data_IF_263239652377
#
_entry.id   IF_263239652377
#
_cell.length_a   1.000
_cell.length_b   1.000
_cell.length_c   1.000
_cell.angle_alpha   90.00
_cell.angle_beta   90.00
_cell.angle_gamma   90.00
#
_symmetry.space_group_name_H-M   'P 1'
#
loop_
_entity.id
_entity.type
_entity.pdbx_description
1 polymer ?
#
# COMPACT_ATOMS: atom_id res chain seq x y z
N UNK A 1 1.20 -21.74 -3.05
CA UNK A 1 1.53 -19.98 -2.41
C UNK A 1 1.24 -21.07 -0.46
N UNK A 2 1.63 -20.28 -0.10
CA UNK A 2 1.02 -19.94 1.38
C UNK A 2 -0.17 -19.78 1.57
N UNK A 3 -0.80 -20.57 2.35
CA UNK A 3 -2.41 -19.88 2.55
C UNK A 3 -2.90 -18.38 3.25
N UNK A 4 -3.33 -17.96 3.71
CA UNK A 4 -3.56 -16.41 3.97
C UNK A 4 -3.75 -16.79 5.26
N UNK A 5 -2.77 -16.03 6.12
CA UNK A 5 -2.30 -16.43 7.81
C UNK A 5 -3.62 -15.81 8.27
N UNK A 6 -4.03 -16.13 9.72
CA UNK A 6 -5.38 -15.85 10.35
C UNK A 6 -4.43 -15.29 11.72
N UNK A 7 -5.46 -14.22 12.44
CA UNK A 7 -5.07 -14.51 13.75
C UNK A 7 -6.14 -14.53 14.48
N UNK A 8 -6.06 -14.73 15.64
CA UNK A 8 -7.66 -14.67 16.68
C UNK A 8 -7.21 -13.56 17.63
N UNK A 9 -7.64 -12.66 17.93
CA UNK A 9 -7.60 -11.64 18.55
C UNK A 9 -7.69 -11.67 19.88
N UNK A 10 -7.08 -11.06 20.85
CA UNK A 10 -7.50 -10.83 21.92
C UNK A 10 -8.14 -9.59 22.45
N UNK A 11 -8.18 -9.44 23.68
CA UNK A 11 -9.76 -8.28 24.19
C UNK A 11 -9.08 -6.86 23.85
N UNK A 12 -7.76 -6.66 23.49
CA UNK A 12 -6.78 -5.33 23.54
C UNK A 12 -6.79 -4.90 21.92
N UNK A 13 -6.83 -5.89 21.17
CA UNK A 13 -6.44 -6.06 19.96
C UNK A 13 -7.24 -5.05 19.31
N UNK A 14 -6.65 -4.24 18.14
CA UNK A 14 -7.52 -3.49 17.33
C UNK A 14 -6.74 -4.31 16.02
N UNK A 15 -7.31 -3.78 14.49
CA UNK A 15 -7.32 -3.93 13.43
C UNK A 15 -6.00 -2.77 13.35
N UNK A 16 -6.01 -1.78 13.41
CA UNK A 16 -4.59 -0.87 13.34
C UNK A 16 -3.40 -1.21 14.23
N UNK A 17 -3.49 -1.82 15.15
CA UNK A 17 -2.20 -2.13 16.26
C UNK A 17 -1.70 -3.73 15.43
N UNK A 18 -2.73 -4.37 15.14
CA UNK A 18 -2.23 -5.83 14.25
C UNK A 18 -1.93 -5.12 12.83
N UNK A 19 -2.42 -4.38 12.25
CA UNK A 19 -1.89 -3.63 10.93
C UNK A 19 -0.50 -4.06 10.94
N UNK A 20 0.24 -2.90 12.33
CA UNK A 20 1.28 -2.50 12.22
C UNK A 20 2.53 -3.74 12.92
N UNK A 21 1.87 -4.50 13.58
CA UNK A 21 2.34 -6.02 14.20
C UNK A 21 2.73 -6.53 13.32
N UNK A 22 2.11 -6.81 11.70
CA UNK A 22 2.27 -7.73 10.67
C UNK A 22 2.39 -6.90 9.50
N UNK A 23 3.03 -5.90 10.05
CA UNK A 23 3.44 -5.38 8.87
C UNK A 23 2.30 -4.90 7.36
N UNK A 24 1.44 -4.85 7.85
CA UNK A 24 0.03 -4.27 6.76
C UNK A 24 0.14 -3.23 6.90
N UNK A 25 -1.44 -2.46 6.03
CA UNK A 25 -1.92 -1.03 6.01
C UNK A 25 -3.09 -1.31 6.53
N UNK A 26 -3.66 -0.30 7.25
CA UNK A 26 -4.74 -0.07 8.06
C UNK A 26 -6.31 -0.43 7.49
N UNK A 27 -5.62 0.12 5.57
CA UNK A 27 -6.97 -0.53 4.56
C UNK A 27 -7.06 -1.65 4.16
N UNK A 28 -5.90 -2.28 3.89
CA UNK A 28 -5.70 -3.63 3.77
C UNK A 28 -6.03 -4.52 4.52
N UNK A 29 -6.05 -4.37 6.19
CA UNK A 29 -6.81 -5.32 7.19
C UNK A 29 -8.14 -4.96 7.29
N UNK A 30 -8.74 -3.88 6.96
CA UNK A 30 -10.05 -3.30 6.93
C UNK A 30 -10.69 -4.11 5.53
N UNK A 31 -10.32 -4.39 4.55
CA UNK A 31 -10.78 -5.11 3.37
C UNK A 31 -10.43 -6.61 3.09
N UNK A 32 -9.44 -7.08 4.20
CA UNK A 32 -9.42 -8.55 4.15
C UNK A 32 -10.72 -8.94 5.55
N UNK A 33 -11.30 -8.09 5.98
CA UNK A 33 -12.01 -8.35 7.25
C UNK A 33 -12.98 -7.50 7.29
N UNK A 34 -14.03 -7.85 6.21
CA UNK A 34 -15.39 -7.19 5.82
C UNK A 34 -16.20 -7.21 7.28
N UNK A 35 -17.23 -6.57 7.78
CA UNK A 35 -17.99 -6.30 8.76
C UNK A 35 -17.24 -6.60 9.99
N UNK A 36 -15.74 -6.38 9.98
CA UNK A 36 -15.29 -6.77 11.57
C UNK A 36 -14.66 -5.23 11.97
N UNK A 37 -14.83 -4.44 13.22
CA UNK A 37 -15.13 -3.35 13.71
C UNK A 37 -13.56 -3.16 14.16
N UNK A 38 -12.93 -2.38 13.47
CA UNK A 38 -11.35 -1.81 13.29
C UNK A 38 -11.17 -1.57 14.64
N UNK A 39 -11.93 -1.03 15.62
CA UNK A 39 -11.07 -0.81 16.70
C UNK A 39 -11.44 -1.58 18.25
N UNK A 40 -12.62 -2.60 17.81
CA UNK A 40 -13.18 -3.55 18.98
C UNK A 40 -13.77 -4.86 17.71
N UNK A 41 -12.46 -4.88 17.67
CA UNK A 41 -12.69 -6.54 16.66
C UNK A 41 -13.53 -7.72 17.58
N UNK A 42 -13.43 -7.96 18.93
CA UNK A 42 -13.75 -8.40 19.93
C UNK A 42 -12.83 -9.54 19.91
N UNK A 43 -12.93 -10.07 21.69
CA UNK A 43 -12.20 -11.00 22.19
C UNK A 43 -12.05 -12.58 21.34
N UNK A 44 -11.31 -13.42 20.44
CA UNK A 44 -11.38 -14.42 20.01
C UNK A 44 -12.42 -14.38 18.24
N UNK A 45 -11.94 -12.90 17.97
CA UNK A 45 -12.60 -13.30 16.77
C UNK A 45 -11.40 -13.56 15.70
N UNK A 46 -11.72 -14.22 14.51
CA UNK A 46 -11.02 -14.93 13.69
C UNK A 46 -10.82 -14.24 12.65
N UNK A 47 -9.22 -13.33 12.40
CA UNK A 47 -8.75 -12.07 11.60
C UNK A 47 -8.02 -12.63 10.31
N UNK A 48 -8.28 -12.52 9.28
CA UNK A 48 -6.88 -12.82 8.32
C UNK A 48 -6.12 -11.29 8.15
N UNK A 49 -5.21 -11.82 7.71
CA UNK A 49 -4.10 -11.44 7.65
C UNK A 49 -3.25 -11.41 6.39
N UNK A 50 -3.47 -10.23 5.71
CA UNK A 50 -3.29 -10.19 3.98
C UNK A 50 -1.91 -9.94 3.54
N UNK A 51 -0.81 -10.93 4.24
CA UNK A 51 0.72 -11.10 4.04
C UNK A 51 1.40 -11.36 2.86
N UNK A 52 0.62 -11.96 1.73
CA UNK A 52 0.94 -12.52 0.59
C UNK A 52 0.59 -11.76 -0.15
N UNK A 53 1.65 -11.03 -1.34
CA UNK A 53 1.18 -10.25 -2.61
C UNK A 53 1.89 -10.77 -3.74
N UNK A 54 0.84 -10.64 -4.60
CA UNK A 54 1.37 -10.26 -6.02
C UNK A 54 2.14 -9.67 -6.49
N UNK A 55 3.07 -9.44 -7.43
CA UNK A 55 4.01 -8.55 -8.02
C UNK A 55 3.13 -7.91 -8.72
N UNK A 56 3.41 -6.60 -8.69
CA UNK A 56 2.88 -5.39 -9.66
C UNK A 56 3.70 -5.33 -10.96
N UNK A 57 2.66 -5.81 -11.91
CA UNK A 57 2.95 -5.54 -13.59
C UNK A 57 3.99 -4.44 -14.12
N UNK A 58 4.77 -4.56 -14.44
CA UNK A 58 5.11 -3.20 -14.86
C UNK A 58 5.46 -3.46 -16.51
N UNK A 59 4.38 -4.24 -17.41
CA UNK A 59 4.50 -4.57 -18.49
C UNK A 59 5.79 -5.42 -18.42
N UNK A 60 6.60 -4.88 -20.09
CA UNK A 60 8.22 -5.04 -20.30
C UNK A 60 9.65 -4.60 -19.41
N UNK A 61 8.89 -4.11 -18.70
CA UNK A 61 10.20 -3.17 -18.04
C UNK A 61 10.60 -4.15 -16.75
N UNK A 62 11.33 -4.96 -16.50
CA UNK A 62 12.14 -4.96 -15.22
C UNK A 62 12.22 -4.52 -13.97
N UNK A 63 11.38 -5.07 -12.85
CA UNK A 63 11.53 -4.53 -11.47
C UNK A 63 12.32 -3.97 -11.63
N UNK A 64 12.89 -2.72 -10.55
CA UNK A 64 14.19 -2.34 -10.23
C UNK A 64 13.70 -1.51 -9.20
N UNK A 65 15.14 -0.95 -8.45
CA UNK A 65 14.98 -0.06 -7.05
C UNK A 65 13.48 0.21 -6.54
N UNK A 66 12.81 1.03 -6.49
CA UNK A 66 11.57 0.72 -5.92
C UNK A 66 9.93 1.21 -6.26
N UNK A 67 9.09 0.41 -6.27
CA UNK A 67 7.82 0.80 -6.99
C UNK A 67 6.72 0.61 -6.01
N UNK A 68 6.17 1.87 -6.33
CA UNK A 68 5.12 1.61 -5.42
C UNK A 68 3.71 1.80 -6.23
N UNK A 69 2.70 0.75 -5.47
CA UNK A 69 1.84 0.69 -5.94
C UNK A 69 0.44 1.41 -5.07
N UNK A 70 -0.25 2.36 -5.37
CA UNK A 70 -0.99 3.38 -4.52
C UNK A 70 -2.19 2.86 -4.68
N UNK A 71 -2.63 1.82 -5.14
CA UNK A 71 -3.95 0.81 -4.43
C UNK A 71 -3.65 -0.30 -3.50
N UNK A 72 -3.01 -0.67 -3.36
CA UNK A 72 -2.62 -1.64 -2.30
C UNK A 72 -1.74 -1.18 -1.32
N UNK A 73 -1.59 0.52 -1.34
CA UNK A 73 -0.72 0.99 -0.40
C UNK A 73 0.23 0.34 -0.26
N UNK A 74 1.14 -0.30 -0.90
CA UNK A 74 2.48 -0.93 -0.61
C UNK A 74 3.90 -0.46 -1.57
N UNK A 75 4.86 -0.39 -0.87
CA UNK A 75 6.07 -0.08 -1.51
C UNK A 75 7.14 -1.40 -1.69
N UNK A 76 7.27 -1.56 -2.88
CA UNK A 76 8.32 -2.92 -3.14
C UNK A 76 9.76 -2.85 -3.59
N UNK A 77 10.53 -2.61 -3.01
CA UNK A 77 11.86 -2.61 -3.15
C UNK A 77 12.76 -3.84 -3.84
N UNK A 78 13.50 -3.47 -4.72
CA UNK A 78 13.90 -4.46 -5.49
C UNK A 78 15.48 -4.33 -5.60
N UNK A 79 15.37 -5.14 -4.73
CA UNK A 79 17.44 -5.54 -4.60
C UNK A 79 18.41 -5.91 -5.61
N UNK A 80 19.09 -5.18 -6.07
CA UNK A 80 19.94 -5.85 -6.77
C UNK A 80 20.51 -7.06 -6.48
N UNK A 81 20.09 -8.54 -7.83
CA UNK A 81 20.43 -10.09 -7.90
C UNK A 81 19.26 -10.66 -6.52
N UNK A 82 18.04 -9.84 -6.02
CA UNK A 82 17.19 -10.25 -5.64
C UNK A 82 15.93 -11.29 -5.82
N UNK A 83 15.78 -12.35 -5.55
CA UNK A 83 14.54 -13.24 -6.28
C UNK A 83 13.53 -12.79 -5.95
N UNK A 84 13.36 -12.11 -4.71
CA UNK A 84 12.44 -11.30 -4.53
C UNK A 84 12.17 -10.18 -3.36
N UNK A 85 11.27 -9.26 -3.99
CA UNK A 85 11.01 -7.68 -3.22
C UNK A 85 11.17 -7.77 -1.87
N UNK A 86 11.69 -6.23 -1.14
CA UNK A 86 11.21 -6.12 0.29
C UNK A 86 9.54 -5.25 -0.03
N UNK A 87 8.67 -5.88 0.65
CA UNK A 87 7.25 -4.87 0.74
C UNK A 87 7.18 -4.56 2.23
N UNK A 88 6.48 -3.06 2.41
CA UNK A 88 6.02 -2.29 2.97
C UNK A 88 4.85 -1.38 2.89
N UNK A 89 4.24 -1.40 3.61
CA UNK A 89 2.45 -0.82 4.09
C UNK A 89 3.26 0.21 4.19
N UNK A 90 2.39 1.72 3.26
CA UNK A 90 2.76 2.92 3.14
C UNK A 90 0.78 3.65 3.32
N UNK A 91 1.53 4.74 4.03
CA UNK A 91 0.36 5.93 3.84
C UNK A 91 0.53 6.88 2.39
N UNK A 92 -0.43 7.39 2.09
CA UNK A 92 -0.28 7.81 0.55
C UNK A 92 -1.22 9.37 0.52
N UNK A 93 -1.29 10.30 -0.49
CA UNK A 93 -1.94 11.77 -0.68
C UNK A 93 -3.19 11.46 -0.49
N UNK A 94 -4.03 11.76 0.68
CA UNK A 94 -5.26 12.18 0.35
C UNK A 94 -6.20 13.18 -0.62
N UNK A 95 -7.38 12.97 -1.01
CA UNK A 95 -8.19 13.18 -2.32
C UNK A 95 -7.82 14.71 -2.35
N UNK A 96 -7.63 15.29 -3.59
CA UNK A 96 -6.73 16.56 -3.56
C UNK A 96 -5.49 16.61 -3.51
N UNK A 97 -5.06 15.81 -3.16
CA UNK A 97 -3.31 16.09 -2.72
C UNK A 97 -3.03 14.61 -2.95
N UNK A 98 -3.05 14.08 -4.03
CA UNK A 98 -2.70 12.88 -4.55
C UNK A 98 -1.49 12.45 -4.61
N UNK A 99 -0.71 11.69 -4.02
CA UNK A 99 0.61 10.62 -4.99
C UNK A 99 0.43 10.99 -6.47
N UNK A 100 1.45 11.14 -7.28
CA UNK A 100 1.41 10.83 -8.76
C UNK A 100 2.03 9.35 -8.65
N UNK A 101 1.44 9.27 -10.04
CA UNK A 101 2.06 8.12 -11.08
C UNK A 101 2.91 8.83 -12.20
N UNK A 102 3.72 8.00 -12.47
CA UNK A 102 4.96 7.78 -13.20
C UNK A 102 6.35 7.13 -12.59
N UNK A 103 7.47 8.42 -13.03
CA UNK A 103 8.54 7.76 -12.80
C UNK A 103 9.79 8.73 -12.54
N UNK A 104 10.10 8.72 -11.13
CA UNK A 104 11.10 9.42 -10.67
C UNK A 104 12.50 8.75 -10.08
N UNK A 105 13.21 9.59 -9.00
CA UNK A 105 14.43 8.98 -8.43
C UNK A 105 14.45 9.43 -7.65
N UNK A 106 14.97 8.92 -6.10
CA UNK A 106 15.57 9.51 -4.91
C UNK A 106 16.91 10.57 -5.38
N UNK A 107 16.85 11.53 -4.96
CA UNK A 107 17.64 12.96 -5.33
C UNK A 107 18.50 12.75 -4.22
N UNK A 108 18.33 12.93 -2.95
CA UNK A 108 18.32 13.07 -1.36
C UNK A 108 18.07 12.11 -0.27
N UNK A 109 18.96 11.91 0.21
CA UNK A 109 18.86 11.41 1.63
C UNK A 109 19.17 12.24 2.99
N UNK A 110 17.95 12.36 3.58
CA UNK A 110 18.49 12.74 5.41
C UNK A 110 17.98 12.01 6.45
N UNK A 111 18.94 12.08 7.33
CA UNK A 111 19.06 11.30 8.92
C UNK A 111 18.20 12.52 9.52
N UNK A 112 17.29 12.44 10.81
CA UNK A 112 16.54 12.97 11.43
C UNK A 112 17.19 14.85 10.77
N UNK A 113 15.47 14.64 9.99
CA UNK A 113 15.24 15.94 8.98
C UNK A 113 14.56 16.97 10.17
N UNK A 114 14.90 18.36 9.88
CA UNK A 114 13.88 19.24 10.07
C UNK A 114 12.85 19.11 8.75
N UNK A 115 11.27 19.61 9.29
CA UNK A 115 10.55 19.56 8.85
C UNK A 115 10.17 21.06 8.46
N UNK A 116 9.58 21.55 7.27
CA UNK A 116 8.99 22.97 6.84
C UNK A 116 7.84 22.97 6.24
N UNK A 117 6.52 23.72 6.90
CA UNK A 117 5.35 23.24 6.06
C UNK A 117 5.46 24.31 4.64
N UNK A 118 5.02 23.48 3.67
CA UNK A 118 4.72 24.47 2.46
C UNK A 118 4.04 25.53 2.65
N UNK A 119 4.07 26.60 1.59
CA UNK A 119 3.15 27.82 1.94
C UNK A 119 1.89 27.27 1.54
N UNK A 120 1.21 26.69 0.90
CA UNK A 120 -0.39 26.14 1.20
C UNK A 120 -0.60 25.37 2.43
N UNK A 121 0.56 24.46 3.23
CA UNK A 121 -0.17 24.21 4.32
C UNK A 121 0.05 25.41 5.90
N UNK A 122 1.04 26.24 5.08
CA UNK A 122 0.16 27.45 6.46
C UNK A 122 -0.55 28.41 5.84
N UNK A 123 -0.90 28.38 4.40
CA UNK A 123 -2.54 28.92 3.80
C UNK A 123 -3.22 27.86 4.60
N UNK A 124 -3.54 26.79 4.79
CA UNK A 124 -4.52 26.37 5.31
C UNK A 124 -4.71 26.20 7.00
N UNK A 125 -3.33 26.54 7.46
CA UNK A 125 -3.29 26.62 9.13
C UNK A 125 -2.24 27.34 8.79
N UNK A 126 -2.27 28.69 9.58
CA UNK A 126 -1.30 29.68 9.97
C UNK A 126 -0.89 29.85 11.39
N UNK A 127 -1.17 28.36 12.24
CA UNK A 127 -0.50 28.36 13.38
C UNK A 127 0.52 27.58 13.22
N UNK A 128 0.62 27.18 11.95
CA UNK A 128 1.83 25.88 11.81
C UNK A 128 2.90 26.51 12.20
N UNK A 129 3.72 25.78 12.79
CA UNK A 129 5.20 26.26 13.14
C UNK A 129 6.19 26.75 11.47
N UNK A 130 7.18 27.64 11.55
CA UNK A 130 7.77 27.89 10.46
C UNK A 130 8.62 26.89 10.40
N UNK A 131 9.32 26.02 11.52
CA UNK A 131 10.05 24.87 11.44
C UNK A 131 9.81 23.90 12.37
N UNK A 132 10.14 22.62 12.02
CA UNK A 132 10.09 21.54 13.27
C UNK A 132 10.69 20.87 13.06
N UNK A 133 11.89 21.31 14.57
CA UNK A 133 13.22 20.26 14.25
C UNK A 133 13.13 18.84 14.76
N UNK A 134 14.32 18.30 14.30
CA UNK A 134 14.19 16.55 14.49
C UNK A 134 13.85 15.83 16.09
N UNK A 135 13.56 15.02 16.14
CA UNK A 135 12.41 14.45 17.43
C UNK A 135 11.29 14.29 17.32
N UNK A 136 10.88 13.52 18.10
CA UNK A 136 9.16 12.83 18.53
C UNK A 136 7.90 13.87 17.75
N UNK A 137 8.36 14.71 17.68
CA UNK A 137 7.04 15.82 17.01
C UNK A 137 6.98 16.13 15.60
N UNK A 138 8.55 15.97 15.50
CA UNK A 138 8.62 15.81 13.52
C UNK A 138 7.60 14.72 12.22
N UNK A 139 6.90 15.27 11.78
CA UNK A 139 6.04 14.66 11.19
C UNK A 139 6.88 13.46 9.78
N UNK A 140 7.97 14.34 9.50
CA UNK A 140 8.68 13.59 8.68
C UNK A 140 9.72 12.23 9.63
N UNK A 141 9.44 11.77 10.71
CA UNK A 141 10.26 11.54 11.81
C UNK A 141 11.45 10.84 11.29
N UNK A 142 12.14 10.03 11.57
CA UNK A 142 13.54 10.08 11.83
C UNK A 142 14.58 10.00 10.54
N UNK A 143 13.87 9.46 8.92
CA UNK A 143 14.21 9.62 8.07
C UNK A 143 13.60 9.99 6.81
N UNK A 144 13.92 10.91 6.18
CA UNK A 144 13.69 11.19 4.93
C UNK A 144 14.32 11.32 3.54
N UNK A 145 13.67 10.55 2.42
CA UNK A 145 14.34 10.39 1.04
C UNK A 145 13.47 11.65 0.54
N UNK A 146 14.56 12.49 -0.51
CA UNK A 146 13.27 13.46 -1.28
C UNK A 146 13.60 12.63 -2.61
N UNK A 147 12.81 13.32 -3.72
CA UNK A 147 12.27 12.76 -4.98
C UNK A 147 12.38 13.42 -5.30
N UNK A 148 12.35 13.25 -6.91
CA UNK A 148 12.73 13.95 -8.16
C UNK A 148 12.08 14.93 -8.40
N UNK A 149 10.70 14.44 -8.36
CA UNK A 149 9.32 15.90 -8.01
C UNK A 149 9.24 16.75 -6.86
N UNK A 150 9.17 17.50 -7.33
CA UNK A 150 9.44 19.14 -5.83
C UNK A 150 7.88 18.44 -4.59
N UNK A 151 8.65 18.76 -3.85
CA UNK A 151 7.48 18.33 -2.22
C UNK A 151 7.24 17.09 -2.06
N UNK A 152 7.75 15.54 -2.95
CA UNK A 152 7.50 14.51 -2.91
C UNK A 152 8.83 14.19 -1.86
N UNK A 153 8.12 13.05 -0.76
CA UNK A 153 9.21 12.64 -0.06
C UNK A 153 8.71 11.04 -0.03
N UNK A 154 9.34 9.91 0.28
CA UNK A 154 9.30 9.15 1.14
C UNK A 154 9.64 8.66 2.52
N UNK A 155 9.15 8.97 3.81
CA UNK A 155 9.80 9.38 4.90
C UNK A 155 8.98 8.94 5.99
N UNK A 156 9.49 9.12 7.09
CA UNK A 156 8.66 8.43 8.13
C UNK A 156 7.79 9.24 8.70
N UNK A 157 6.98 8.48 9.94
CA UNK A 157 6.32 9.51 10.74
C UNK A 157 6.27 9.55 12.43
N UNK A 158 5.71 10.68 12.85
CA UNK A 158 5.68 10.66 14.54
C UNK A 158 3.52 9.99 14.50
N UNK A 159 3.31 10.00 13.46
CA UNK A 159 1.74 9.19 13.45
C UNK A 159 2.05 7.87 12.62
N UNK A 160 2.10 6.74 13.21
CA UNK A 160 2.28 5.60 12.27
C UNK A 160 0.71 4.67 12.12
N UNK A 161 -0.05 5.65 12.93
CA UNK A 161 -1.50 5.51 12.28
C UNK A 161 -2.47 5.49 11.31
N UNK A 162 -1.54 6.70 10.70
CA UNK A 162 -1.53 6.85 8.93
C UNK A 162 -0.38 6.17 8.23
N UNK A 163 -0.51 5.08 8.24
CA UNK A 163 0.28 3.66 7.46
C UNK A 163 -1.09 2.65 6.88
N UNK A 164 -0.52 2.64 5.34
CA UNK A 164 -1.92 2.06 4.86
C UNK A 164 -3.57 2.97 5.18
N UNK A 165 -3.04 4.34 4.52
CA UNK A 165 -4.38 5.16 4.85
C UNK A 165 -4.08 6.51 3.58
N UNK A 166 -5.16 7.06 3.06
CA UNK A 166 -5.27 8.53 2.60
C UNK A 166 -4.97 9.57 3.42
N UNK A 167 -3.68 10.26 3.58
CA UNK A 167 -3.74 11.18 4.51
C UNK A 167 -2.99 11.81 5.07
N UNK A 168 -1.53 11.83 3.59
CA UNK A 168 -1.12 12.69 3.31
C UNK A 168 -1.00 14.08 2.78
N UNK A 169 -0.30 15.02 2.34
CA UNK A 169 -0.33 15.94 1.67
C UNK A 169 0.60 15.46 0.18
N UNK A 170 0.29 14.27 -0.40
CA UNK A 170 1.00 13.75 -1.54
C UNK A 170 2.47 12.88 -1.18
N UNK A 171 3.09 12.82 0.00
CA UNK A 171 4.03 12.31 0.35
C UNK A 171 3.83 10.98 0.26
N UNK A 172 4.79 10.01 0.80
CA UNK A 172 5.06 8.51 0.75
C UNK A 172 4.67 8.18 2.39
N UNK A 173 4.20 8.04 3.18
CA UNK A 173 4.57 7.80 4.91
C UNK A 173 4.80 6.08 5.03
N UNK A 174 5.84 6.19 6.00
CA UNK A 174 6.34 4.90 6.60
C UNK A 174 6.38 4.20 7.60
N UNK A 175 5.99 3.33 8.40
CA UNK A 175 6.36 3.03 9.74
C UNK A 175 7.37 3.41 9.76
N UNK A 176 8.01 3.90 11.55
CA UNK A 176 9.43 4.35 11.91
C UNK A 176 9.89 3.44 11.42
N UNK A 177 10.11 2.09 11.83
CA UNK A 177 10.73 1.32 11.99
C UNK A 177 11.40 0.84 10.75
N UNK A 178 9.96 1.06 9.35
CA UNK A 178 10.73 0.19 8.14
C UNK A 178 10.93 1.21 7.21
N UNK A 179 10.96 3.02 7.34
CA UNK A 179 11.82 3.60 6.64
C UNK A 179 13.19 4.02 7.39
N UNK A 180 13.73 3.54 8.44
CA UNK A 180 14.36 3.27 8.96
C UNK A 180 15.26 2.04 8.04
N UNK A 181 15.04 1.05 7.80
CA UNK A 181 15.40 -0.26 7.36
C UNK A 181 15.22 0.20 5.84
N UNK A 182 14.28 0.70 5.03
CA UNK A 182 14.69 0.95 3.63
C UNK A 182 15.55 2.19 3.19
N UNK A 183 16.07 2.96 4.42
CA UNK A 183 16.81 4.03 4.00
C UNK A 183 18.30 3.72 3.89
N UNK A 184 18.69 2.42 5.04
CA UNK A 184 20.14 2.25 4.85
C UNK A 184 19.95 1.25 3.11
N UNK A 185 18.79 0.70 2.59
CA UNK A 185 19.25 -0.16 1.45
C UNK A 185 18.98 0.37 0.16
N UNK A 186 18.76 1.92 0.53
CA UNK A 186 18.09 2.58 -0.56
C UNK A 186 19.50 3.76 -1.09
N UNK A 187 20.08 3.87 -2.23
CA UNK A 187 21.24 4.39 -2.58
C UNK A 187 20.02 6.27 -3.50
N UNK A 188 21.16 6.99 -3.35
CA UNK A 188 20.70 8.27 -3.77
C UNK A 188 20.94 8.18 -5.63
N UNK A 189 19.87 8.60 -6.40
CA UNK A 189 19.61 7.87 -7.86
C UNK A 189 18.96 6.35 -8.01
N UNK A 190 18.67 5.85 -7.00
CA UNK A 190 17.56 4.59 -6.61
C UNK A 190 16.31 5.46 -7.57
N UNK A 191 16.29 4.13 -8.63
CA UNK A 191 14.65 4.88 -9.66
C UNK A 191 13.57 4.03 -8.58
N UNK A 192 12.38 5.38 -8.77
CA UNK A 192 11.10 5.10 -7.96
C UNK A 192 10.20 5.36 -9.03
N UNK A 193 9.40 4.19 -9.41
CA UNK A 193 7.97 3.70 -10.14
C UNK A 193 7.15 3.93 -9.11
N UNK A 194 6.19 4.98 -9.67
CA UNK A 194 4.82 4.69 -9.02
C UNK A 194 3.76 4.65 -10.00
N UNK A 195 2.81 3.36 -9.96
CA UNK A 195 1.83 3.05 -10.55
C UNK A 195 0.51 2.97 -9.44
N UNK A 196 -0.71 2.84 -10.12
CA UNK A 196 -2.14 2.52 -9.51
C UNK A 196 -2.50 1.22 -10.30
N UNK A 197 -2.42 0.22 -9.56
CA UNK A 197 -3.24 -0.80 -9.76
C UNK A 197 -3.80 -1.99 -8.94
N UNK A 198 -4.83 -1.50 -9.55
CA UNK A 198 -6.13 -2.42 -7.93
C UNK A 198 -5.61 -3.59 -8.17
N UNK A 199 -5.92 -4.41 -9.55
CA UNK A 199 -5.91 -5.37 -9.59
C UNK A 199 -4.73 -6.09 -10.56
N UNK A 200 -3.97 -7.12 -9.62
CA UNK A 200 -2.90 -7.83 -9.80
C UNK A 200 -3.19 -9.26 -10.34
N UNK A 201 -2.02 -9.55 -11.23
CA UNK A 201 -2.65 -11.60 -11.88
C UNK A 201 -0.94 -11.94 -12.25
N UNK A 202 -1.05 -12.94 -11.47
CA UNK A 202 0.00 -13.63 -11.34
C UNK A 202 0.10 -15.60 -11.57
N UNK A 203 0.75 -15.82 -12.54
CA UNK A 203 0.60 -17.14 -12.37
C UNK A 203 1.65 -18.05 -11.56
N UNK A 204 1.69 -19.30 -10.76
CA UNK A 204 2.47 -19.64 -9.86
C UNK A 204 2.18 -21.30 -9.75
N UNK A 205 2.63 -21.69 -10.09
CA UNK A 205 2.87 -23.44 -10.26
C UNK A 205 1.83 -24.04 -11.34
N UNK A 206 1.61 -23.15 -12.30
CA UNK A 206 0.75 -22.96 -13.36
C UNK A 206 -0.90 -22.82 -13.23
N UNK A 207 -1.12 -22.24 -11.94
CA UNK A 207 -2.54 -21.93 -11.77
C UNK A 207 -2.72 -20.25 -11.93
N UNK A 208 -3.49 -19.33 -12.45
CA UNK A 208 -3.53 -18.02 -12.51
C UNK A 208 -4.19 -17.15 -11.26
N UNK A 209 -3.83 -16.89 -10.24
CA UNK A 209 -4.42 -15.86 -9.42
C UNK A 209 -4.37 -14.68 -9.44
N UNK A 210 -5.67 -14.13 -9.21
CA UNK A 210 -5.70 -12.97 -8.74
C UNK A 210 -6.19 -11.75 -7.69
N UNK A 211 -5.00 -10.47 -7.28
CA UNK A 211 -5.32 -10.27 -6.14
C UNK A 211 -6.20 -8.73 -6.49
N UNK A 212 -6.75 -8.04 -5.85
CA UNK A 212 -7.71 -7.06 -6.34
C UNK A 212 -8.00 -6.34 -4.42
N UNK A 213 -7.10 -4.91 -5.20
CA UNK A 213 -7.58 -4.18 -3.87
C UNK A 213 -8.73 -3.33 -4.27
N UNK A 214 -9.54 -2.40 -3.05
CA UNK A 214 -10.12 -1.40 -3.27
C UNK A 214 -9.37 -0.28 -4.06
N UNK A 215 -10.15 0.25 -5.45
CA UNK A 215 -9.77 1.69 -5.43
C UNK A 215 -9.24 2.71 -4.99
N UNK A 216 -8.62 4.06 -5.21
CA UNK A 216 -8.32 5.00 -4.18
C UNK A 216 -9.92 5.38 -3.35
N UNK A 217 -10.77 6.07 -4.67
CA UNK A 217 -12.11 6.23 -4.21
C UNK A 217 -12.97 4.87 -3.16
N UNK A 218 -13.03 3.81 -2.90
CA UNK A 218 -13.06 2.47 -2.28
C UNK A 218 -12.54 2.09 -0.83
N UNK A 219 -10.78 2.98 -0.73
CA UNK A 219 -10.02 3.08 0.09
C UNK A 219 -10.80 4.01 1.20
N UNK A 220 -11.38 4.91 0.47
CA UNK A 220 -11.67 6.42 1.28
C UNK A 220 -13.04 6.49 1.67
N UNK A 221 -14.05 5.46 0.91
CA UNK A 221 -15.26 4.70 1.39
C UNK A 221 -14.92 3.50 2.22
N UNK A 222 -14.40 2.79 2.26
CA UNK A 222 -13.77 2.12 3.35
C UNK A 222 -13.64 2.58 5.05
N UNK A 223 -12.73 3.50 4.72
CA UNK A 223 -12.10 4.06 6.08
C UNK A 223 -13.19 4.99 6.09
N UNK A 224 -14.11 5.64 5.62
CA UNK A 224 -15.19 6.58 5.94
C UNK A 224 -16.40 5.95 6.43
N UNK A 225 -17.18 4.44 6.10
CA UNK A 225 -17.82 3.97 6.25
C UNK A 225 -18.01 2.79 6.82
N UNK A 226 -16.68 2.09 6.54
CA UNK A 226 -15.81 0.79 7.04
C UNK A 226 -16.28 -0.51 6.06
N UNK A 227 -16.94 0.58 4.95
CA UNK A 227 -17.41 -0.55 3.71
C UNK A 227 -17.25 0.27 2.27
N UNK A 228 -17.49 -0.19 0.50
CA UNK A 228 -17.61 0.21 -0.13
C UNK A 228 -18.92 0.00 -1.15
N UNK A 229 -18.66 0.72 -2.20
CA UNK A 229 -20.05 0.38 -3.38
C UNK A 229 -19.56 -0.43 -4.09
N UNK A 230 -19.66 -1.79 -4.35
CA UNK A 230 -19.27 -2.87 -5.11
C UNK A 230 -19.09 -2.60 -6.89
N UNK A 231 -18.28 -2.72 -7.68
CA UNK A 231 -18.25 -2.26 -8.99
C UNK A 231 -17.94 -3.04 -9.51
N UNK A 232 -18.13 -3.97 -10.65
CA UNK A 232 -17.63 -4.42 -11.26
C UNK A 232 -17.29 -3.91 -12.64
N UNK A 233 -15.75 -3.73 -13.11
CA UNK A 233 -15.24 -2.70 -14.13
C UNK A 233 -14.63 -3.86 -15.27
N UNK A 234 -15.54 -3.62 -16.35
CA UNK A 234 -15.11 -3.98 -17.76
C UNK A 234 -13.70 -4.22 -17.80
N UNK A 235 -12.51 -3.61 -17.51
CA UNK A 235 -11.52 -3.72 -17.76
C UNK A 235 -10.48 -4.94 -16.95
N UNK A 236 -11.05 -5.11 -15.83
CA UNK A 236 -10.67 -6.53 -15.08
C UNK A 236 -11.57 -8.06 -15.94
N UNK A 237 -12.04 -7.94 -16.90
CA UNK A 237 -12.39 -9.19 -17.73
C UNK A 237 -11.45 -8.86 -19.05
N UNK A 238 -10.94 -7.68 -19.66
CA UNK A 238 -9.82 -7.45 -20.68
C UNK A 238 -8.61 -8.21 -20.06
N UNK A 239 -8.65 -7.49 -18.71
CA UNK A 239 -6.91 -7.66 -18.04
C UNK A 239 -6.88 -9.58 -18.17
N UNK A 240 -7.36 -10.09 -17.64
CA UNK A 240 -7.27 -11.37 -17.07
C UNK A 240 -7.43 -12.32 -18.58
N UNK A 241 -7.93 -11.81 -19.29
CA UNK A 241 -8.14 -12.47 -21.11
C UNK A 241 -6.53 -12.03 -21.72
N UNK A 242 -6.32 -11.32 -21.37
CA UNK A 242 -4.89 -10.59 -22.27
C UNK A 242 -3.43 -11.84 -21.49
N UNK A 243 -3.74 -11.95 -20.37
CA UNK A 243 -2.60 -13.11 -19.56
C UNK A 243 -3.58 -14.11 -19.34
N UNK A 244 -4.43 -14.50 -19.30
CA UNK A 244 -4.65 -16.15 -19.48
C UNK A 244 -4.24 -16.73 -20.97
N UNK A 245 -4.70 -16.02 -21.69
CA UNK A 245 -4.37 -16.71 -23.49
C UNK A 245 -5.46 -17.74 -23.74
N UNK A 246 -4.42 -18.87 -24.35
CA UNK A 246 -5.32 -19.96 -24.57
C UNK A 246 -6.32 -21.07 -23.57
N UNK A 247 -5.15 -20.62 -22.22
CA UNK A 247 -6.07 -21.18 -20.72
C UNK A 247 -7.66 -20.83 -20.66
N UNK A 248 -8.16 -20.12 -21.40
CA UNK A 248 -9.45 -19.62 -20.88
C UNK A 248 -10.61 -20.66 -20.43
N UNK A 249 -10.39 -21.42 -20.67
CA UNK A 249 -11.55 -23.11 -20.18
C UNK A 249 -10.86 -23.10 -18.71
N UNK A 250 -10.07 -22.97 -18.30
CA UNK A 250 -9.83 -22.74 -17.39
C UNK A 250 -10.17 -21.87 -16.34
N UNK A 251 -11.01 -20.98 -16.59
CA UNK A 251 -11.39 -19.31 -16.00
C UNK A 251 -12.31 -20.21 -14.61
N UNK A 252 -11.94 -19.47 -13.33
CA UNK A 252 -13.25 -19.77 -12.54
C UNK A 252 -14.05 -18.25 -12.42
N UNK A 253 -14.77 -18.10 -13.38
CA UNK A 253 -15.67 -16.80 -13.47
C UNK A 253 -16.19 -16.15 -12.21
N UNK A 254 -16.89 -17.43 -11.59
CA UNK A 254 -17.85 -17.02 -10.40
C UNK A 254 -16.71 -16.51 -9.05
N UNK A 255 -15.96 -16.90 -9.06
CA UNK A 255 -14.32 -16.82 -8.04
C UNK A 255 -14.01 -15.31 -8.55
N UNK A 256 -14.14 -15.21 -9.97
CA UNK A 256 -13.25 -14.08 -10.55
C UNK A 256 -14.35 -12.83 -10.11
N UNK A 257 -15.44 -12.93 -10.48
CA UNK A 257 -16.98 -11.88 -10.07
C UNK A 257 -16.68 -11.25 -8.52
N UNK A 258 -16.06 -13.20 -7.93
CA UNK A 258 -16.33 -12.29 -6.34
C UNK A 258 -15.52 -11.80 -6.17
N UNK A 259 -14.20 -11.94 -6.36
CA UNK A 259 -12.50 -11.76 -5.78
C UNK A 259 -13.06 -10.04 -6.54
N UNK A 260 -13.30 -9.48 -7.65
CA UNK A 260 -13.38 -8.16 -8.33
C UNK A 260 -14.38 -7.27 -7.66
N UNK A 261 -15.80 -8.00 -7.12
CA UNK A 261 -16.66 -7.16 -6.29
C UNK A 261 -15.86 -6.93 -4.57
N UNK A 262 -15.61 -8.34 -4.14
CA UNK A 262 -15.29 -8.13 -2.80
C UNK A 262 -13.89 -7.15 -2.44
N UNK A 263 -12.83 -7.77 -3.79
CA UNK A 263 -11.27 -6.54 -3.43
C UNK A 263 -10.92 -6.25 -1.91
N UNK A 264 -10.56 -8.09 -1.44
CA UNK A 264 -9.94 -8.43 -0.41
C UNK A 264 -9.02 -8.10 0.08
N UNK A 265 -7.77 -7.60 -1.16
CA UNK A 265 -6.35 -7.46 -1.17
C UNK A 265 -5.11 -8.61 -0.79
N UNK A 266 -5.93 -9.89 -1.11
CA UNK A 266 -5.13 -10.97 -1.10
C UNK A 266 -5.32 -12.04 -1.76
N UNK A 267 -4.03 -12.56 -2.44
CA UNK A 267 -4.36 -13.58 -3.88
C UNK A 267 -5.21 -14.62 -3.86
N UNK A 268 -6.27 -14.77 -4.41
CA UNK A 268 -7.02 -15.72 -4.75
C UNK A 268 -6.52 -16.83 -6.54
N UNK A 269 -7.25 -17.78 -6.04
CA UNK A 269 -6.94 -18.99 -7.60
C UNK A 269 -7.92 -18.32 -8.42
N UNK A 270 -7.95 -18.27 -9.21
CA UNK A 270 -8.94 -18.07 -10.26
C UNK A 270 -8.96 -18.96 -11.68
N UNK A 271 -8.10 -19.82 -11.53
CA UNK A 271 -8.51 -20.96 -12.53
C UNK A 271 -9.11 -22.31 -11.61
N UNK A 272 -9.44 -23.70 -12.43
CA UNK A 272 -9.83 -24.38 -12.05
C UNK A 272 -8.68 -25.55 -12.17
#
# INVERSE_FOLDING_TARGET
>A
MRETASYRTAYEDTLLDLARQFKLGYVEMVAANPGTDPWVPGEGTDVVLPTVHLMPDLGSDKPEGIVINLADMRLYYFEKESVAPRSFPIGIGRDGLNTPTGVTKVVRKRKDPSWRPTARMRDEDPELPEVVPAGPDNPLGTRAMYLGWPEYLIHGTNKPWGVGRRVSSGCVRMYPEDVETLFELVDVDTKVTVIDQPIKLGWIGGELFMEAHPTQEQSDQLEAKGRFDPKLESEIVEQILGVVGENRGRLDWGGIRKAAIERRGYPIRITR
#
